data_IF_466132008731
#
_entry.id   IF_466132008731
#
_cell.length_a   1.000
_cell.length_b   1.000
_cell.length_c   1.000
_cell.angle_alpha   90.00
_cell.angle_beta   90.00
_cell.angle_gamma   90.00
#
_symmetry.space_group_name_H-M   'P 1'
#
loop_
_entity.id
_entity.type
_entity.pdbx_description
1 polymer ?
#
# COMPACT_ATOMS: atom_id res chain seq x y z
N UNK A 1 24.68 16.59 17.00
CA UNK A 1 24.08 16.78 15.45
C UNK A 1 22.94 15.94 15.10
N UNK A 2 21.64 16.58 15.08
CA UNK A 2 20.15 15.72 14.72
C UNK A 2 20.17 15.14 13.60
N UNK A 3 20.64 13.78 13.19
CA UNK A 3 20.65 12.94 11.40
C UNK A 3 18.84 13.44 11.58
N UNK A 4 18.89 13.82 10.14
CA UNK A 4 17.54 14.01 9.50
C UNK A 4 16.10 12.61 9.87
N UNK A 5 17.03 11.16 9.91
CA UNK A 5 16.31 10.16 9.97
C UNK A 5 17.55 8.90 10.66
N UNK A 6 17.13 8.40 10.95
CA UNK A 6 17.80 7.22 11.83
C UNK A 6 16.61 6.11 11.69
N UNK A 7 17.50 4.92 11.09
CA UNK A 7 16.34 3.37 10.97
C UNK A 7 15.85 3.03 12.57
N UNK A 8 15.23 2.83 12.80
CA UNK A 8 14.51 1.83 14.07
C UNK A 8 15.52 0.78 14.11
N UNK A 9 15.93 0.51 15.69
CA UNK A 9 16.58 -0.36 15.92
C UNK A 9 15.84 -1.15 17.03
N UNK A 10 15.94 -2.66 16.79
CA UNK A 10 15.36 -3.56 17.54
C UNK A 10 16.12 -4.70 17.87
N UNK A 11 16.81 -4.84 19.31
CA UNK A 11 17.17 -6.18 19.81
C UNK A 11 17.14 -7.78 19.37
N UNK A 12 15.95 -8.02 18.91
CA UNK A 12 15.24 -8.68 18.62
C UNK A 12 15.66 -9.18 16.94
N UNK A 13 15.47 -7.87 15.91
CA UNK A 13 15.74 -7.86 15.07
C UNK A 13 16.79 -8.87 13.69
N UNK A 14 17.85 -8.82 14.75
CA UNK A 14 18.62 -10.21 14.41
C UNK A 14 18.31 -11.39 14.67
N UNK A 15 17.88 -11.95 15.77
CA UNK A 15 17.57 -12.98 16.09
C UNK A 15 16.28 -13.63 14.80
N UNK A 16 15.41 -12.55 14.43
CA UNK A 16 14.52 -13.27 13.63
C UNK A 16 14.60 -12.95 12.51
N UNK A 17 15.75 -12.47 12.02
CA UNK A 17 16.58 -12.55 10.58
C UNK A 17 17.23 -14.07 10.48
N UNK A 18 18.02 -14.12 11.63
CA UNK A 18 18.83 -15.74 11.57
C UNK A 18 17.92 -16.66 11.82
N UNK A 19 16.49 -17.14 12.50
CA UNK A 19 15.46 -17.70 12.44
C UNK A 19 15.09 -17.71 11.16
N UNK A 20 14.76 -16.93 10.25
CA UNK A 20 14.28 -17.27 9.16
C UNK A 20 15.33 -18.42 8.04
N UNK A 21 17.09 -18.00 8.08
CA UNK A 21 17.89 -18.40 7.69
C UNK A 21 18.04 -19.59 8.56
N UNK A 22 17.91 -20.25 9.98
CA UNK A 22 17.83 -21.75 9.98
C UNK A 22 16.54 -22.39 9.85
N UNK A 23 15.57 -21.35 9.61
CA UNK A 23 14.47 -22.39 8.95
C UNK A 23 14.13 -22.80 7.81
N UNK A 24 15.33 -22.22 6.95
CA UNK A 24 15.76 -21.98 5.14
C UNK A 24 14.44 -21.85 4.58
N UNK A 25 13.98 -20.71 4.90
CA UNK A 25 13.03 -19.93 4.52
C UNK A 25 13.11 -18.53 4.35
N UNK A 26 13.83 -17.86 3.59
CA UNK A 26 14.18 -16.83 3.22
C UNK A 26 13.61 -15.95 2.45
N UNK A 27 12.72 -16.57 1.37
CA UNK A 27 12.04 -15.75 0.54
C UNK A 27 10.59 -15.50 1.12
N UNK A 28 9.71 -14.77 0.29
CA UNK A 28 8.46 -14.40 0.81
C UNK A 28 7.48 -15.09 1.24
N UNK A 29 6.51 -14.26 1.79
CA UNK A 29 5.14 -15.34 2.03
C UNK A 29 5.71 -16.44 3.58
N UNK A 30 6.59 -16.35 3.91
CA UNK A 30 7.33 -16.99 5.62
C UNK A 30 6.40 -16.46 6.82
N UNK A 31 6.69 -17.20 7.42
CA UNK A 31 6.33 -16.73 9.14
C UNK A 31 6.11 -15.64 9.58
N UNK A 32 7.32 -14.25 9.24
CA UNK A 32 6.95 -13.14 9.64
C UNK A 32 6.49 -12.63 8.77
N UNK A 33 6.54 -12.77 6.84
CA UNK A 33 5.27 -12.05 6.09
C UNK A 33 3.75 -12.42 6.72
N UNK A 34 3.47 -13.47 7.16
CA UNK A 34 2.53 -13.93 7.60
C UNK A 34 1.83 -12.73 8.60
N UNK A 35 2.64 -12.77 9.93
CA UNK A 35 2.74 -12.30 11.20
C UNK A 35 2.36 -10.62 11.00
N UNK A 36 3.48 -10.24 10.03
CA UNK A 36 3.41 -9.00 9.82
C UNK A 36 2.12 -8.27 9.54
N UNK A 37 1.54 -9.07 8.34
CA UNK A 37 -0.08 -8.74 7.62
C UNK A 37 -0.87 -8.84 8.65
N UNK A 38 -0.69 -10.25 9.61
CA UNK A 38 -1.96 -10.52 10.59
C UNK A 38 -2.20 -9.10 11.44
N UNK A 39 -0.54 -8.55 12.09
CA UNK A 39 -0.79 -7.49 12.90
C UNK A 39 -1.46 -6.11 12.05
N UNK A 40 -0.92 -5.85 11.10
CA UNK A 40 -1.44 -5.23 10.11
C UNK A 40 -3.14 -5.02 10.08
N UNK A 41 -3.48 -5.95 9.84
CA UNK A 41 -5.19 -6.42 9.50
C UNK A 41 -5.74 -6.50 10.95
N UNK A 42 -5.38 -6.64 11.40
CA UNK A 42 -5.69 -6.41 13.30
C UNK A 42 -5.85 -5.35 13.89
N UNK A 43 -4.83 -4.25 13.20
CA UNK A 43 -4.57 -2.99 13.75
C UNK A 43 -5.66 -2.00 12.80
N UNK A 44 -5.63 -1.96 11.79
CA UNK A 44 -6.42 -1.20 10.91
C UNK A 44 -7.67 -1.69 10.45
N UNK A 45 -8.19 -2.77 10.80
CA UNK A 45 -9.37 -3.81 10.17
C UNK A 45 -9.50 -3.80 9.22
N UNK A 46 -8.18 -3.79 7.66
CA UNK A 46 -8.32 -3.93 6.74
C UNK A 46 -8.96 -5.27 6.46
N UNK A 47 -9.28 -5.67 5.00
CA UNK A 47 -9.69 -7.14 5.19
C UNK A 47 -8.42 -8.20 4.98
N UNK A 48 -7.71 -7.29 4.12
CA UNK A 48 -6.53 -8.30 3.58
C UNK A 48 -5.26 -7.07 3.51
N UNK A 49 -3.98 -7.30 4.00
CA UNK A 49 -2.80 -7.03 3.61
C UNK A 49 -1.52 -7.85 3.39
N UNK A 50 -1.42 -7.21 2.26
CA UNK A 50 -0.10 -7.89 1.78
C UNK A 50 1.17 -6.99 1.58
N UNK A 51 2.16 -7.36 2.39
CA UNK A 51 3.59 -7.15 2.16
C UNK A 51 4.49 -6.87 0.28
N UNK A 52 4.62 -5.49 0.52
CA UNK A 52 5.31 -5.15 -0.74
C UNK A 52 6.94 -4.94 -1.04
N UNK A 53 7.49 -5.18 -1.89
CA UNK A 53 9.04 -4.92 -2.21
C UNK A 53 8.98 -3.09 -1.46
N UNK A 54 8.35 -2.64 -2.22
CA UNK A 54 8.22 -0.86 -1.12
C UNK A 54 6.63 -0.56 -1.58
N UNK A 55 6.57 0.80 -0.92
CA UNK A 55 5.10 1.23 -1.06
C UNK A 55 4.57 1.73 -2.58
N UNK A 56 5.83 2.27 -3.51
CA UNK A 56 5.48 2.32 -4.87
C UNK A 56 5.31 1.24 -5.38
N UNK A 57 5.35 -0.06 -4.79
CA UNK A 57 4.68 -1.13 -5.62
C UNK A 57 3.26 -1.72 -5.19
N UNK A 58 3.34 -1.18 -3.83
CA UNK A 58 1.98 -1.22 -3.89
C UNK A 58 0.71 -0.32 -4.20
N UNK A 59 1.50 0.86 -5.07
CA UNK A 59 0.34 1.62 -5.48
C UNK A 59 0.40 1.17 -6.73
N UNK A 60 1.21 1.12 -7.49
CA UNK A 60 1.96 0.24 -8.83
C UNK A 60 0.65 -0.91 -8.74
N UNK A 61 0.47 -1.64 -7.76
CA UNK A 61 -0.90 -3.18 -7.58
C UNK A 61 -1.64 -2.20 -7.27
N UNK A 62 -1.95 -1.68 -6.60
CA UNK A 62 -3.54 -0.63 -6.08
C UNK A 62 -3.77 -0.37 -7.98
N UNK A 63 -3.32 0.13 -8.85
CA UNK A 63 -3.54 1.03 -9.86
C UNK A 63 -3.92 -0.38 -10.86
N UNK A 64 -2.96 -1.57 -11.15
CA UNK A 64 -3.09 -2.52 -11.46
C UNK A 64 -4.80 -3.15 -11.10
N UNK A 65 -4.94 -2.92 -10.29
CA UNK A 65 -6.44 -3.93 -9.59
C UNK A 65 -7.70 -2.81 -10.14
N UNK A 66 -7.52 -1.34 -10.06
CA UNK A 66 -8.20 -1.00 -10.40
C UNK A 66 -8.98 -0.67 -11.95
N UNK A 67 -8.07 -1.67 -12.94
CA UNK A 67 -7.86 -1.92 -14.43
C UNK A 67 -7.75 0.02 -14.58
N UNK A 68 -7.04 0.74 -14.77
CA UNK A 68 -6.29 1.69 -15.17
C UNK A 68 -5.94 1.59 -16.24
N UNK A 69 -6.12 2.30 -17.39
CA UNK A 69 -5.65 2.33 -18.71
C UNK A 69 -5.49 3.82 -19.68
N UNK A 70 -4.35 3.80 -20.80
CA UNK A 70 -3.63 4.56 -20.92
C UNK A 70 -5.16 5.48 -20.96
N UNK A 71 -4.56 6.78 -21.39
CA UNK A 71 -6.04 8.10 -20.84
C UNK A 71 -6.33 8.24 -20.37
N UNK A 72 -6.98 7.26 -19.29
CA UNK A 72 -7.57 7.12 -17.90
C UNK A 72 -6.98 8.40 -16.94
N UNK A 73 -8.09 9.00 -16.10
CA UNK A 73 -6.92 10.11 -15.39
C UNK A 73 -7.21 10.15 -13.86
N UNK A 74 -6.13 10.31 -13.03
CA UNK A 74 -6.53 9.99 -11.55
C UNK A 74 -6.13 11.02 -11.03
N UNK A 75 -6.71 11.63 -10.10
CA UNK A 75 -6.83 13.02 -9.58
C UNK A 75 -6.27 12.78 -7.89
N UNK A 76 -4.67 14.03 -7.88
CA UNK A 76 -3.55 13.59 -6.81
C UNK A 76 -3.26 15.20 -6.28
N UNK A 77 -2.63 15.28 -5.37
CA UNK A 77 -2.19 16.49 -5.20
C UNK A 77 -0.90 16.92 -5.82
N UNK A 78 -0.75 17.91 -5.99
CA UNK A 78 0.38 18.78 -6.69
C UNK A 78 1.86 18.14 -5.78
N UNK A 79 1.44 18.20 -4.24
CA UNK A 79 2.60 18.49 -3.47
C UNK A 79 2.88 16.75 -2.90
N UNK A 80 3.47 15.81 -3.24
CA UNK A 80 3.61 14.34 -3.06
C UNK A 80 4.86 13.65 -3.61
N UNK A 81 5.54 12.40 -3.21
CA UNK A 81 6.59 11.97 -4.01
C UNK A 81 5.88 10.98 -5.06
N UNK A 82 7.22 11.46 -6.49
CA UNK A 82 7.02 10.84 -7.56
C UNK A 82 6.15 9.74 -7.47
N UNK A 83 6.02 8.39 -6.56
CA UNK A 83 5.63 7.31 -7.00
C UNK A 83 4.26 7.21 -6.76
N UNK A 84 3.52 8.10 -6.30
CA UNK A 84 2.04 8.49 -6.54
C UNK A 84 1.68 8.46 -7.79
N UNK A 85 2.60 9.50 -8.43
CA UNK A 85 1.99 9.58 -10.39
C UNK A 85 2.43 8.68 -10.77
N UNK A 86 3.64 8.02 -10.53
CA UNK A 86 4.55 7.13 -11.52
C UNK A 86 3.61 5.70 -11.76
N UNK A 87 2.92 5.52 -10.89
CA UNK A 87 2.32 4.08 -10.60
C UNK A 87 0.78 4.20 -11.77
N UNK A 88 0.74 5.49 -11.99
CA UNK A 88 -0.77 5.76 -12.94
C UNK A 88 0.02 5.93 -14.56
N UNK A 89 1.04 6.41 -14.26
CA UNK A 89 1.81 6.48 -15.71
C UNK A 89 2.15 5.41 -16.35
N UNK A 90 2.82 4.32 -15.58
CA UNK A 90 3.32 3.37 -15.85
C UNK A 90 1.74 2.48 -16.41
N UNK A 91 0.58 2.85 -15.96
CA UNK A 91 -0.41 2.14 -17.02
C UNK A 91 -1.08 3.17 -18.14
N UNK A 92 0.21 4.02 -18.51
CA UNK A 92 -0.77 5.53 -19.51
C UNK A 92 -1.54 6.22 -19.26
N UNK A 93 -2.04 6.06 -17.60
CA UNK A 93 -3.23 7.05 -17.39
C UNK A 93 -2.11 8.79 -17.00
N UNK A 94 -3.14 9.83 -16.70
CA UNK A 94 -3.04 11.54 -16.77
C UNK A 94 -3.26 11.59 -15.51
N UNK A 95 -2.10 11.65 -14.45
CA UNK A 95 -1.98 12.75 -13.44
C UNK A 95 -2.69 14.16 -13.53
N UNK A 96 -4.17 13.82 -12.77
CA UNK A 96 -4.65 15.88 -12.73
C UNK A 96 -4.18 16.01 -11.37
N UNK A 97 -3.64 17.07 -11.50
CA UNK A 97 -2.79 17.29 -10.06
C UNK A 97 -3.88 18.39 -9.28
N UNK A 98 -4.41 18.47 -8.17
CA UNK A 98 -5.05 19.46 -7.66
C UNK A 98 -3.89 20.19 -6.49
N UNK A 99 -4.46 21.31 -5.97
CA UNK A 99 -3.75 22.34 -4.78
C UNK A 99 -3.54 21.35 -3.66
N UNK A 100 -2.95 21.37 -3.13
CA UNK A 100 -3.10 21.07 -1.55
C UNK A 100 -3.39 22.74 -0.73
N UNK A 101 -3.88 22.61 0.43
CA UNK A 101 -3.63 23.28 1.69
C UNK A 101 -2.86 23.61 2.45
N UNK A 102 -2.67 24.66 2.83
CA UNK A 102 -1.61 25.36 3.69
C UNK A 102 -1.34 24.69 4.77
N UNK A 103 -2.35 24.15 5.69
CA UNK A 103 -2.03 24.00 6.64
C UNK A 103 -1.90 22.76 7.07
N UNK A 104 -2.17 21.76 6.11
CA UNK A 104 -2.03 20.29 6.56
C UNK A 104 -1.23 19.55 4.76
N UNK A 105 -0.81 20.73 4.18
CA UNK A 105 0.10 20.15 3.00
C UNK A 105 -1.03 19.13 2.46
N UNK A 106 -2.04 18.53 2.64
CA UNK A 106 -2.36 17.54 1.80
C UNK A 106 -3.79 17.97 0.71
N UNK A 107 -3.97 17.45 -0.24
CA UNK A 107 -4.94 18.04 -1.29
C UNK A 107 -5.90 18.51 -0.76
N UNK A 108 -5.98 19.87 -1.46
CA UNK A 108 -7.43 20.54 -0.98
C UNK A 108 -8.84 20.10 -1.56
N UNK A 109 -9.25 19.27 -0.86
CA UNK A 109 -10.82 18.67 -1.07
C UNK A 109 -12.04 19.23 -1.89
N UNK A 110 -12.12 20.48 -1.88
CA UNK A 110 -13.04 21.43 -2.40
C UNK A 110 -12.58 21.88 -3.76
N UNK A 111 -10.83 21.07 -4.09
CA UNK A 111 -10.88 21.55 -5.65
C UNK A 111 -10.96 20.28 -6.78
N UNK A 112 -11.50 19.03 -5.78
CA UNK A 112 -11.50 17.65 -6.28
C UNK A 112 -12.53 17.41 -7.38
N UNK A 113 -13.97 18.24 -7.24
CA UNK A 113 -15.11 18.60 -7.65
C UNK A 113 -14.84 18.56 -9.09
N UNK A 114 -14.13 19.61 -9.02
CA UNK A 114 -13.92 20.43 -10.62
C UNK A 114 -12.69 20.06 -11.49
N UNK A 115 -12.27 19.00 -10.91
CA UNK A 115 -10.90 18.75 -11.45
C UNK A 115 -11.65 17.02 -12.37
N UNK A 116 -12.81 16.61 -11.60
CA UNK A 116 -12.94 15.40 -12.40
C UNK A 116 -14.15 15.57 -13.66
N UNK A 117 -13.59 14.90 -14.93
CA UNK A 117 -14.15 14.77 -15.77
C UNK A 117 -14.40 12.99 -16.25
N UNK A 118 -14.69 13.41 -17.63
CA UNK A 118 -15.61 11.55 -17.97
C UNK A 118 -14.67 10.56 -18.41
N UNK A 119 -13.24 11.33 -18.06
CA UNK A 119 -12.00 10.28 -17.95
C UNK A 119 -11.45 9.69 -17.11
N UNK A 120 -12.04 10.61 -15.94
CA UNK A 120 -11.42 10.06 -14.07
C UNK A 120 -12.09 9.05 -14.02
N UNK A 121 -10.94 8.27 -13.37
CA UNK A 121 -10.97 6.72 -12.60
C UNK A 121 -10.97 6.90 -11.23
N UNK A 122 -9.81 7.56 -10.72
CA UNK A 122 -9.32 7.36 -9.80
C UNK A 122 -8.96 8.96 -8.90
N UNK A 123 -9.15 8.74 -7.70
CA UNK A 123 -8.83 9.58 -6.15
C UNK A 123 -7.34 9.13 -5.68
N UNK A 124 -6.48 9.65 -5.93
CA UNK A 124 -5.39 9.07 -4.44
C UNK A 124 -4.88 10.14 -3.73
N UNK A 125 -5.42 10.15 -2.55
CA UNK A 125 -5.04 11.20 -1.29
C UNK A 125 -4.27 10.34 -1.02
N UNK A 126 -3.25 11.44 -0.55
CA UNK A 126 -1.87 11.47 0.30
C UNK A 126 -2.00 12.18 1.98
N UNK A 127 -1.34 10.86 2.39
CA UNK A 127 -1.86 11.46 4.24
C UNK A 127 -0.89 12.09 4.14
N UNK A 128 -0.19 13.34 4.12
CA UNK A 128 1.04 14.01 4.52
C UNK A 128 1.70 14.16 5.93
N UNK A 129 2.60 13.82 6.14
CA UNK A 129 3.50 13.33 7.81
C UNK A 129 2.41 12.39 8.27
N UNK A 130 1.68 11.84 8.15
CA UNK A 130 0.66 11.31 8.73
C UNK A 130 -0.69 12.09 9.61
N UNK A 131 -0.83 13.19 8.82
CA UNK A 131 -1.97 13.96 8.47
C UNK A 131 -2.86 13.33 7.73
N UNK A 132 -4.05 13.14 8.17
CA UNK A 132 -5.66 12.61 7.39
C UNK A 132 -5.79 13.27 6.27
N UNK A 133 -6.00 13.38 5.33
CA UNK A 133 -7.18 13.81 4.48
C UNK A 133 -8.18 14.17 4.81
N UNK A 134 -9.31 15.01 4.27
CA UNK A 134 -10.72 15.34 4.26
C UNK A 134 -11.41 14.18 3.52
N UNK A 135 -11.09 12.85 4.60
CA UNK A 135 -12.19 11.59 3.79
C UNK A 135 -13.25 11.89 3.75
N UNK A 136 -14.03 12.16 4.44
CA UNK A 136 -15.50 12.62 4.67
C UNK A 136 -16.17 13.07 2.87
N UNK A 137 -15.36 13.73 2.69
CA UNK A 137 -15.31 14.64 1.49
C UNK A 137 -14.65 13.51 0.24
N UNK A 138 -13.89 13.77 0.22
CA UNK A 138 -13.20 12.63 -0.92
C UNK A 138 -14.04 11.47 -1.16
N UNK A 139 -14.59 10.75 -0.35
CA UNK A 139 -15.56 9.54 -0.33
C UNK A 139 -16.63 9.67 -0.48
N UNK A 140 -17.41 10.81 -0.43
CA UNK A 140 -18.74 11.40 -1.22
C UNK A 140 -18.63 12.04 -2.29
N UNK A 141 -17.10 12.52 -2.80
CA UNK A 141 -16.93 12.71 -4.37
C UNK A 141 -17.05 10.96 -4.81
N UNK A 142 -15.74 10.61 -4.42
CA UNK A 142 -15.82 9.00 -5.19
C UNK A 142 -16.67 8.43 -5.52
N UNK A 143 -17.85 8.27 -4.28
CA UNK A 143 -19.23 7.39 -4.80
C UNK A 143 -19.82 8.31 -5.56
N UNK A 144 -20.14 9.72 -5.18
CA UNK A 144 -21.15 10.25 -6.64
C UNK A 144 -20.72 9.91 -7.93
N UNK A 145 -19.70 10.22 -8.27
CA UNK A 145 -19.11 9.85 -9.63
C UNK A 145 -18.23 8.43 -9.77
N UNK A 146 -18.52 7.46 -8.81
CA UNK A 146 -17.70 6.13 -9.10
C UNK A 146 -16.22 5.78 -9.25
N UNK A 147 -15.66 6.68 -8.74
CA UNK A 147 -14.07 6.68 -8.72
C UNK A 147 -13.86 5.94 -7.52
N UNK A 148 -12.27 4.90 -7.79
CA UNK A 148 -12.06 3.88 -6.93
C UNK A 148 -10.88 5.00 -6.19
N UNK A 149 -11.02 4.71 -4.85
CA UNK A 149 -10.01 5.69 -3.77
C UNK A 149 -8.69 4.79 -3.72
N UNK A 150 -7.92 5.12 -4.04
CA UNK A 150 -6.26 4.78 -3.81
C UNK A 150 -5.43 5.51 -2.69
N UNK A 151 -5.40 5.06 -1.45
CA UNK A 151 -4.74 5.97 0.00
C UNK A 151 -3.29 5.76 -0.51
N UNK A 152 -2.73 6.79 -0.58
CA UNK A 152 -1.02 6.99 -0.62
C UNK A 152 -0.72 7.70 0.71
N UNK A 153 -1.21 6.14 1.87
CA UNK A 153 -0.72 6.35 3.62
C UNK A 153 0.37 5.99 3.85
N UNK A 154 2.01 5.89 2.59
CA UNK A 154 3.18 5.84 2.76
C UNK A 154 4.17 6.31 4.43
N UNK A 155 3.13 7.11 4.96
CA UNK A 155 3.15 7.74 6.23
C UNK A 155 2.28 7.74 7.51
N UNK A 156 1.41 6.74 6.65
CA UNK A 156 -0.02 7.13 7.78
C UNK A 156 -0.32 5.69 9.12
N UNK A 157 0.97 5.09 8.63
CA UNK A 157 0.61 3.93 9.76
C UNK A 157 0.60 4.13 11.13
N UNK A 158 -0.61 3.73 11.66
CA UNK A 158 -0.95 3.87 12.95
C UNK A 158 -1.31 5.52 13.36
N UNK A 159 -1.74 6.07 12.52
CA UNK A 159 -2.73 7.30 12.24
C UNK A 159 -4.17 7.05 11.82
N UNK A 160 -5.46 7.75 12.26
CA UNK A 160 -6.55 7.57 12.38
C UNK A 160 -6.72 8.57 11.60
N UNK A 161 -8.22 8.84 10.97
CA UNK A 161 -9.17 10.35 10.86
C UNK A 161 -10.67 9.46 11.51
N UNK A 162 -11.09 10.05 11.99
CA UNK A 162 -12.54 10.12 13.30
C UNK A 162 -12.62 8.54 14.07
N UNK A 163 -11.05 8.02 14.15
CA UNK A 163 -11.08 7.00 15.02
C UNK A 163 -11.17 5.32 13.78
N UNK A 164 -11.08 5.68 12.50
CA UNK A 164 -10.79 4.95 11.54
C UNK A 164 -9.19 5.01 10.84
N UNK A 165 -8.76 3.82 10.69
CA UNK A 165 -7.06 3.90 10.60
C UNK A 165 -6.85 4.65 9.10
N UNK A 166 -5.85 4.88 9.00
CA UNK A 166 -5.92 5.73 7.48
C UNK A 166 -5.38 4.45 6.77
N UNK A 167 -5.34 4.19 5.48
CA UNK A 167 -5.10 3.23 4.42
C UNK A 167 -6.46 2.27 4.18
N UNK A 168 -7.65 2.65 5.04
CA UNK A 168 -8.72 1.94 4.79
C UNK A 168 -10.03 2.56 4.89
N UNK A 169 -9.65 4.04 4.13
CA UNK A 169 -11.45 4.25 3.57
C UNK A 169 -11.69 3.82 2.41
N UNK A 170 -10.76 4.00 1.45
CA UNK A 170 -10.58 3.73 -0.10
C UNK A 170 -10.34 2.19 -0.73
N UNK A 171 -10.77 1.84 -1.60
CA UNK A 171 -10.45 0.41 -2.77
C UNK A 171 -9.37 0.07 -2.02
N UNK A 172 -8.04 0.67 -1.65
CA UNK A 172 -6.78 0.63 -1.46
C UNK A 172 -6.44 1.34 -0.42
N UNK A 173 -5.42 1.00 0.22
CA UNK A 173 -4.46 1.64 0.97
C UNK A 173 -2.82 1.28 0.57
N UNK A 174 -2.05 2.28 0.65
CA UNK A 174 -0.40 1.36 0.50
C UNK A 174 0.32 2.47 1.80
N UNK A 175 1.49 1.55 2.07
CA UNK A 175 2.34 1.52 3.36
C UNK A 175 3.59 1.64 2.75
N UNK A 176 4.58 2.61 3.63
CA UNK A 176 5.63 2.20 3.27
C UNK A 176 6.46 1.72 4.76
N UNK A 177 7.39 1.32 4.50
CA UNK A 177 8.82 0.70 5.53
C UNK A 177 9.91 0.45 4.76
N UNK A 178 10.23 1.92 3.60
CA UNK A 178 11.39 2.28 3.61
C UNK A 178 11.84 2.90 5.02
N UNK A 179 13.72 2.70 4.75
CA UNK A 179 14.21 3.06 5.61
C UNK A 179 14.07 4.67 6.96
N UNK A 180 13.59 5.61 5.53
CA UNK A 180 13.17 6.85 6.38
C UNK A 180 11.70 6.95 7.43
N UNK A 181 11.12 5.94 7.24
CA UNK A 181 9.55 5.86 8.07
C UNK A 181 9.81 5.36 9.57
N UNK A 182 8.28 5.35 9.97
CA UNK A 182 8.47 5.10 11.41
C UNK A 182 8.71 3.52 11.76
N UNK A 183 8.05 2.92 11.05
CA UNK A 183 8.65 1.47 10.83
C UNK A 183 9.31 1.13 9.26
N UNK A 184 9.89 0.33 9.46
CA UNK A 184 10.89 0.26 8.56
C UNK A 184 10.85 -1.37 8.31
N UNK A 185 11.58 -1.93 7.14
CA UNK A 185 12.40 -3.31 6.79
C UNK A 185 13.20 -2.91 5.52
N UNK A 186 14.20 -1.87 5.72
CA UNK A 186 14.92 -0.89 4.74
C UNK A 186 14.43 -0.58 3.73
N UNK A 187 13.65 -1.37 2.76
CA UNK A 187 12.95 -1.58 1.64
C UNK A 187 11.94 -2.55 2.05
N UNK A 188 10.54 -1.94 1.30
CA UNK A 188 9.08 -2.54 1.88
C UNK A 188 8.05 -1.32 1.75
N UNK A 189 6.85 -2.25 1.57
CA UNK A 189 5.60 -1.20 1.75
C UNK A 189 4.15 -2.46 1.89
N UNK A 190 3.74 -2.04 2.25
CA UNK A 190 1.92 -3.05 2.05
C UNK A 190 1.19 -2.46 1.04
N UNK A 191 0.27 -3.40 0.73
CA UNK A 191 -1.12 -2.56 0.09
C UNK A 191 -2.27 -3.45 1.10
N UNK A 192 -2.87 -2.04 1.58
CA UNK A 192 -4.27 -3.19 2.58
C UNK A 192 -5.51 -3.06 1.18
N UNK A 193 -6.04 -3.93 1.32
CA UNK A 193 -7.15 -4.29 0.05
C UNK A 193 -8.43 -4.08 1.15
N UNK A 194 -9.39 -3.42 1.14
CA UNK A 194 -10.88 -3.72 1.72
C UNK A 194 -11.54 -4.54 0.99
N UNK A 195 -12.28 -4.47 0.10
CA UNK A 195 -13.00 -5.57 -0.63
C UNK A 195 -12.22 -6.74 -0.38
N UNK A 196 -12.87 -7.85 -0.02
CA UNK A 196 -12.91 -9.61 -0.55
C UNK A 196 -12.42 -9.92 -1.83
N UNK A 197 -13.41 -9.32 -2.89
CA UNK A 197 -13.46 -9.57 -4.39
C UNK A 197 -11.84 -9.38 -4.94
N UNK A 198 -11.37 -8.58 -4.45
CA UNK A 198 -10.01 -8.16 -4.95
C UNK A 198 -8.75 -8.94 -4.18
N UNK A 199 -8.44 -9.59 -3.26
CA UNK A 199 -7.62 -10.42 -2.51
C UNK A 199 -7.10 -11.21 -3.62
N UNK A 200 -8.33 -12.29 -4.17
CA UNK A 200 -7.04 -13.48 -5.31
C UNK A 200 -6.53 -12.69 -6.01
N UNK A 201 -7.38 -12.31 -6.51
CA UNK A 201 -6.40 -11.01 -7.87
C UNK A 201 -5.43 -9.95 -7.26
N UNK A 202 -4.89 -9.48 -6.39
CA UNK A 202 -4.05 -9.07 -5.81
C UNK A 202 -2.79 -9.80 -5.65
N UNK A 203 -3.15 -10.86 -5.12
CA UNK A 203 -2.67 -12.26 -4.17
C UNK A 203 -1.03 -12.59 -6.25
N UNK A 204 -2.59 -12.87 -7.02
CA UNK A 204 -2.27 -13.35 -8.12
C UNK A 204 -0.80 -12.35 -8.90
N UNK A 205 -1.40 -11.10 -8.99
CA UNK A 205 -0.50 -9.94 -9.45
C UNK A 205 0.52 -9.95 -8.62
N UNK A 206 0.84 -9.91 -7.17
CA UNK A 206 2.10 -9.82 -6.38
C UNK A 206 2.98 -10.84 -6.93
N UNK A 207 2.64 -11.80 -7.13
CA UNK A 207 3.13 -13.19 -7.61
C UNK A 207 3.73 -13.53 -9.07
N UNK A 208 3.39 -12.34 -9.85
CA UNK A 208 4.21 -12.81 -11.11
C UNK A 208 3.11 -13.30 -12.17
N UNK A 209 1.57 -12.48 -11.73
CA UNK A 209 0.40 -13.24 -12.69
C UNK A 209 0.52 -14.47 -12.14
N UNK A 210 0.51 -15.68 -10.65
CA UNK A 210 0.22 -16.97 -10.95
C UNK A 210 -0.20 -16.83 -9.55
N UNK A 211 -1.15 -18.36 -9.57
CA UNK A 211 -2.14 -18.78 -8.36
C UNK A 211 -1.55 -19.46 -7.18
N UNK A 212 -0.08 -19.09 -7.61
CA UNK A 212 1.20 -20.13 -6.21
C UNK A 212 0.46 -19.80 -5.03
N UNK A 213 -0.47 -18.83 -4.48
CA UNK A 213 -1.19 -18.90 -2.74
C UNK A 213 -2.17 -19.72 -2.75
N UNK A 214 -2.55 -20.22 -3.73
CA UNK A 214 -3.83 -21.36 -3.75
C UNK A 214 -2.89 -22.48 -3.70
N UNK A 215 -1.76 -22.62 -4.52
CA UNK A 215 -1.18 -23.87 -4.17
C UNK A 215 -0.73 -24.34 -2.77
N UNK A 216 -0.21 -23.04 -2.16
CA UNK A 216 0.23 -23.10 -0.89
C UNK A 216 -0.49 -23.27 -0.06
N UNK A 217 -1.84 -23.08 -0.17
CA UNK A 217 -3.00 -23.12 0.75
C UNK A 217 -3.51 -24.55 0.44
N UNK A 218 -2.51 -25.45 -0.61
CA UNK A 218 -3.31 -27.36 -0.84
C UNK A 218 -4.92 -27.32 -1.49
N UNK A 219 -5.09 -25.70 -1.85
CA UNK A 219 -6.70 -25.77 -2.39
C UNK A 219 -6.53 -25.97 -4.51
N UNK A 220 -4.98 -26.27 -5.40
CA UNK A 220 -5.19 -26.65 -6.24
C UNK A 220 -3.78 -27.59 -6.21
N UNK A 221 -3.47 -28.69 -7.06
CA UNK A 221 -2.12 -29.74 -7.16
C UNK A 221 -0.99 -28.62 -7.73
N UNK A 222 -1.44 -27.62 -8.50
CA UNK A 222 -0.06 -27.00 -9.32
C UNK A 222 -0.42 -25.80 -9.79
N UNK A 223 0.06 -24.57 -9.32
CA UNK A 223 0.20 -23.52 -9.89
C UNK A 223 1.02 -23.12 -11.47
N UNK A 224 -0.02 -22.36 -11.94
CA UNK A 224 0.44 -21.73 -13.12
C UNK A 224 0.22 -20.44 -13.24
N UNK A 225 0.36 -19.72 -14.62
CA UNK A 225 0.24 -18.73 -15.26
C UNK A 225 -0.94 -18.09 -15.40
N UNK A 226 -1.49 -17.38 -14.95
CA UNK A 226 -3.25 -16.94 -14.99
C UNK A 226 -3.39 -15.73 -15.60
N UNK A 227 -3.15 -14.55 -14.86
CA UNK A 227 -2.60 -13.30 -15.37
C UNK A 227 -1.34 -12.56 -15.45
N UNK A 228 -1.07 -11.08 -15.92
CA UNK A 228 -0.24 -10.08 -15.93
C UNK A 228 0.53 -10.14 -14.55
N UNK A 229 1.29 -10.09 -14.05
CA UNK A 229 1.82 -9.82 -12.86
C UNK A 229 3.26 -8.93 -12.83
N UNK A 230 3.91 -9.03 -11.60
CA UNK A 230 5.30 -8.94 -11.41
C UNK A 230 5.93 -9.37 -9.85
N UNK A 231 7.00 -9.28 -9.53
CA UNK A 231 7.39 -9.87 -8.48
C UNK A 231 7.63 -8.78 -7.45
N UNK A 232 6.29 -8.75 -6.95
CA UNK A 232 6.33 -7.94 -5.80
C UNK A 232 6.02 -7.97 -4.21
N UNK A 233 6.47 -9.51 -4.21
CA UNK A 233 6.71 -9.89 -2.81
C UNK A 233 8.01 -9.72 -2.14
N UNK A 234 8.17 -9.14 -1.24
CA UNK A 234 9.56 -8.89 -0.63
C UNK A 234 10.15 -10.74 0.14
N UNK A 235 10.98 -10.22 0.47
CA UNK A 235 11.39 -11.55 1.68
C UNK A 235 11.31 -11.58 2.83
N UNK A 236 11.42 -13.06 3.27
CA UNK A 236 10.83 -12.73 4.89
C UNK A 236 11.89 -12.40 5.38
N UNK A 237 13.34 -12.20 5.47
CA UNK A 237 13.99 -11.58 6.32
C UNK A 237 13.87 -10.16 6.35
N UNK A 238 13.53 -9.60 5.43
CA UNK A 238 13.01 -8.17 5.26
C UNK A 238 11.60 -7.74 6.84
N UNK A 239 10.84 -8.98 6.21
CA UNK A 239 9.52 -8.77 6.89
C UNK A 239 10.04 -9.04 8.89
N UNK A 240 10.78 -10.55 8.50
CA UNK A 240 11.42 -10.26 10.13
C UNK A 240 11.80 -9.36 10.94
N UNK A 241 12.81 -8.24 10.36
CA UNK A 241 13.08 -6.59 10.34
C UNK A 241 11.44 -5.98 10.62
N UNK A 242 11.30 -5.67 9.85
CA UNK A 242 9.55 -5.19 10.42
C UNK A 242 9.21 -5.84 11.52
N UNK A 243 8.59 -6.97 11.50
CA UNK A 243 7.92 -7.31 12.57
C UNK A 243 8.78 -7.45 13.99
N UNK A 244 10.11 -7.29 13.98
CA UNK A 244 10.37 -6.84 15.45
C UNK A 244 9.83 -5.54 15.82
N UNK A 245 10.14 -5.15 15.28
CA UNK A 245 9.41 -3.61 15.56
C UNK A 245 7.86 -3.25 16.09
N UNK A 246 7.05 -4.44 15.22
CA UNK A 246 5.63 -4.32 15.10
C UNK A 246 5.65 -4.99 16.49
N UNK A 247 6.17 -5.76 16.68
CA UNK A 247 5.92 -6.54 17.69
C UNK A 247 5.63 -6.37 19.41
N UNK A 248 6.68 -4.59 19.22
CA UNK A 248 6.72 -4.19 20.50
C UNK A 248 6.06 -2.73 20.51
N UNK A 249 5.11 -2.78 19.36
CA UNK A 249 4.33 -1.04 19.26
C UNK A 249 2.91 -1.37 20.05
#
# INVERSE_FOLDING_TARGET
MINFNVPPYVDKAADYIQECVKNQKICGDGAYTQKCSQWIEERTGTTKCLLTTSCTHATELAALLSDIHPGDEAIMPAYTFVSTADAFVLRGAVPVFVDIRPDTMNMDEKLIEAAVTEKTRAIVPVHYAGVACEMDTIMDIAQRHRLIVIEDAAQGIMASYKGKALGTFGNFGCFSFHETKNYSMGEGGALLIRDEKDVEEAEIIREKGTNRSKYYRGQIDKYTWINYGSSYLPSDMNAAYLYAQLAIS
#
